data_IF_180232427159
#
_entry.id   IF_180232427159
#
_cell.length_a   1.000
_cell.length_b   1.000
_cell.length_c   1.000
_cell.angle_alpha   90.00
_cell.angle_beta   90.00
_cell.angle_gamma   90.00
#
_symmetry.space_group_name_H-M   'P 1'
#
loop_
_entity.id
_entity.type
_entity.pdbx_description
1 polymer ?
#
# COMPACT_ATOMS: atom_id res chain seq x y z
N UNK A 1 -17.64 4.24 24.93
CA UNK A 1 -16.65 5.43 23.84
C UNK A 1 -15.19 5.29 24.70
N UNK A 2 -14.74 5.14 25.64
CA UNK A 2 -13.10 4.61 25.98
C UNK A 2 -12.96 3.35 25.64
N UNK A 3 -13.68 1.98 25.87
CA UNK A 3 -13.42 0.80 25.15
C UNK A 3 -13.05 0.81 23.78
N UNK A 4 -13.69 1.87 23.24
CA UNK A 4 -13.58 1.83 21.24
C UNK A 4 -12.49 2.37 20.54
N UNK A 5 -11.97 3.17 21.81
CA UNK A 5 -10.27 3.86 21.58
C UNK A 5 -9.36 2.64 21.39
N UNK A 6 -9.40 1.67 22.48
CA UNK A 6 -8.79 0.81 22.52
C UNK A 6 -8.57 -0.26 21.57
N UNK A 7 -10.04 -0.54 21.72
CA UNK A 7 -10.84 -1.52 20.29
C UNK A 7 -9.73 -0.91 19.12
N UNK A 8 -9.88 0.30 18.46
CA UNK A 8 -9.27 0.36 16.81
C UNK A 8 -7.56 0.76 17.43
N UNK A 9 -7.18 0.72 18.46
CA UNK A 9 -5.52 0.83 18.72
C UNK A 9 -5.26 -0.76 18.38
N UNK A 10 -5.78 -1.83 18.92
CA UNK A 10 -5.36 -3.18 18.66
C UNK A 10 -5.62 -3.65 17.10
N UNK A 11 -6.51 -3.01 16.18
CA UNK A 11 -7.03 -2.91 15.00
C UNK A 11 -6.25 -2.66 14.50
N UNK A 12 -5.64 -1.18 14.76
CA UNK A 12 -4.80 -0.50 13.86
C UNK A 12 -2.84 -1.46 14.16
N UNK A 13 -2.94 -1.84 15.43
CA UNK A 13 -1.48 -2.62 15.51
C UNK A 13 -1.88 -3.87 14.39
N UNK A 14 -2.72 -4.69 14.64
CA UNK A 14 -2.81 -5.27 13.71
C UNK A 14 -2.49 -5.15 11.76
N UNK A 15 -3.12 -4.45 11.86
CA UNK A 15 -3.18 -3.79 10.41
C UNK A 15 -1.99 -3.39 9.78
N UNK A 16 -0.54 -2.76 11.22
CA UNK A 16 0.47 -2.12 10.68
C UNK A 16 1.41 -3.77 10.59
N UNK A 17 1.02 -4.72 11.71
CA UNK A 17 1.85 -6.07 11.36
C UNK A 17 1.38 -6.60 9.94
N UNK A 18 0.21 -6.67 9.50
CA UNK A 18 -0.27 -7.04 8.00
C UNK A 18 0.99 -6.48 7.59
N UNK A 19 1.25 -4.92 7.26
CA UNK A 19 1.35 -4.08 6.70
C UNK A 19 2.62 -3.99 6.50
N UNK A 20 3.57 -4.60 7.57
CA UNK A 20 5.19 -4.56 7.97
C UNK A 20 5.24 -6.11 7.02
N UNK A 21 4.84 -7.41 6.74
CA UNK A 21 4.74 -8.51 6.33
C UNK A 21 4.16 -8.64 4.44
N UNK A 22 3.46 -7.54 4.33
CA UNK A 22 3.36 -6.87 3.03
C UNK A 22 4.22 -6.46 2.27
N UNK A 23 5.19 -5.53 2.92
CA UNK A 23 5.96 -4.64 2.73
C UNK A 23 7.35 -4.75 2.27
N UNK A 24 7.94 -5.90 3.51
CA UNK A 24 8.90 -6.76 3.26
C UNK A 24 8.94 -7.44 1.93
N UNK A 25 7.42 -8.75 1.94
CA UNK A 25 7.27 -9.41 0.58
C UNK A 25 7.58 -8.13 -0.71
N UNK A 26 6.80 -7.15 -0.80
CA UNK A 26 6.56 -6.26 -1.88
C UNK A 26 7.60 -5.54 -2.05
N UNK A 27 8.72 -5.07 -1.19
CA UNK A 27 10.16 -4.96 -1.48
C UNK A 27 11.06 -6.52 -2.36
N UNK A 28 10.81 -7.37 -1.38
CA UNK A 28 11.48 -8.86 -1.84
C UNK A 28 11.02 -9.34 -3.49
N UNK A 29 9.99 -9.04 -3.78
CA UNK A 29 9.65 -8.97 -5.08
C UNK A 29 9.56 -8.02 -5.96
N UNK A 30 9.94 -7.10 -5.76
CA UNK A 30 9.63 -5.60 -6.35
C UNK A 30 8.39 -5.72 -7.28
N UNK A 31 7.39 -6.29 -6.14
CA UNK A 31 6.20 -6.01 -6.92
C UNK A 31 5.13 -5.29 -6.92
N UNK A 32 4.76 -4.17 -7.86
CA UNK A 32 4.16 -3.06 -7.84
C UNK A 32 3.07 -2.90 -7.01
N UNK A 33 1.81 -4.37 -7.07
CA UNK A 33 0.47 -4.62 -6.49
C UNK A 33 1.29 -4.86 -5.01
N UNK A 34 1.63 -5.88 -4.46
CA UNK A 34 2.34 -5.47 -3.09
C UNK A 34 2.38 -4.51 -2.23
N UNK A 35 3.49 -3.40 -3.25
CA UNK A 35 3.97 -2.06 -2.68
C UNK A 35 2.46 -1.08 -2.87
N UNK A 36 1.96 -1.26 -3.34
CA UNK A 36 0.52 -0.17 -3.36
C UNK A 36 -0.38 -0.95 -2.22
N UNK A 37 -0.16 -1.90 -2.12
CA UNK A 37 -1.16 -2.78 -0.76
C UNK A 37 -0.72 -2.49 0.75
N UNK A 38 0.70 -2.26 0.64
CA UNK A 38 1.30 -2.03 1.89
C UNK A 38 0.84 -0.49 1.88
N UNK A 39 1.08 0.23 0.54
CA UNK A 39 0.63 1.76 1.40
C UNK A 39 -0.98 1.89 1.57
N UNK A 40 -1.67 1.26 1.22
CA UNK A 40 -2.69 1.01 1.44
C UNK A 40 -3.13 1.02 3.11
N UNK A 41 -2.66 -0.20 3.38
CA UNK A 41 -2.68 -0.82 4.68
C UNK A 41 -2.03 0.12 5.96
N UNK A 42 -0.62 0.77 5.61
CA UNK A 42 -0.28 2.00 6.15
C UNK A 42 -1.18 2.93 6.14
N UNK A 43 -2.21 3.39 5.63
CA UNK A 43 -3.12 4.56 5.26
C UNK A 43 -4.49 4.18 6.38
N UNK A 44 -4.93 2.86 6.33
CA UNK A 44 -5.56 2.50 7.19
C UNK A 44 -5.23 2.21 8.19
N UNK A 45 -3.81 1.91 9.26
CA UNK A 45 -3.32 2.11 10.42
C UNK A 45 -3.36 3.75 10.91
N UNK A 46 -2.93 4.40 9.78
CA UNK A 46 -2.94 5.55 10.06
C UNK A 46 -4.37 6.11 10.06
N UNK A 47 -5.63 6.09 9.80
CA UNK A 47 -6.59 6.09 9.77
C UNK A 47 -7.64 5.80 11.03
N UNK A 48 -7.13 4.46 11.83
CA UNK A 48 -7.71 3.36 12.56
C UNK A 48 -6.87 4.47 13.79
N UNK A 49 -5.49 4.78 13.89
CA UNK A 49 -4.90 5.43 14.87
C UNK A 49 -5.18 6.53 15.20
N UNK A 50 -5.87 7.52 14.38
CA UNK A 50 -6.04 8.86 14.09
C UNK A 50 -7.53 8.91 14.56
N UNK A 51 -8.44 7.81 14.83
CA UNK A 51 -9.36 8.10 14.79
C UNK A 51 -9.71 7.41 16.50
N UNK A 52 -8.69 6.69 16.89
CA UNK A 52 -8.56 6.39 18.06
C UNK A 52 -8.17 7.67 18.69
N UNK A 53 -7.36 8.46 18.78
CA UNK A 53 -6.82 9.72 19.10
C UNK A 53 -8.17 10.60 19.57
N UNK A 54 -8.86 10.64 17.98
CA UNK A 54 -9.89 11.48 18.20
C UNK A 54 -11.38 11.50 19.35
N UNK A 55 -11.08 9.57 19.29
CA UNK A 55 -12.66 9.14 20.63
C UNK A 55 -11.73 9.32 21.29
N UNK A 56 -10.70 9.46 21.68
CA UNK A 56 -10.36 9.48 23.20
C UNK A 56 -10.33 11.02 23.45
N UNK A 57 -9.50 12.10 22.83
CA UNK A 57 -9.83 13.24 22.85
C UNK A 57 -11.59 13.97 23.27
N UNK A 58 -12.72 12.86 22.26
CA UNK A 58 -13.80 13.10 22.26
C UNK A 58 -14.20 12.48 23.63
N UNK A 59 -14.34 11.80 24.54
CA UNK A 59 -14.38 11.03 25.48
C UNK A 59 -13.81 12.44 26.77
N UNK A 60 -12.66 12.89 26.78
CA UNK A 60 -12.07 13.62 27.31
C UNK A 60 -12.70 15.28 27.32
N UNK A 61 -13.26 15.67 25.99
CA UNK A 61 -14.41 16.25 25.79
C UNK A 61 -15.61 16.45 26.63
N UNK A 62 -16.34 15.48 26.54
CA UNK A 62 -17.44 14.88 26.73
C UNK A 62 -17.72 14.93 28.09
N UNK A 63 -16.57 14.46 29.14
CA UNK A 63 -16.20 14.12 30.68
C UNK A 63 -16.38 15.59 31.11
N UNK A 64 -15.16 16.25 30.38
CA UNK A 64 -15.14 17.85 30.90
C UNK A 64 -16.70 18.77 30.71
N UNK A 65 -17.21 18.63 29.59
CA UNK A 65 -18.01 20.03 29.35
C UNK A 65 -19.42 19.21 29.24
N UNK A 66 -19.78 18.44 28.81
CA UNK A 66 -20.91 17.61 28.65
C UNK A 66 -21.66 16.49 29.50
N UNK A 67 -20.80 16.02 30.12
CA UNK A 67 -21.19 15.45 31.98
C UNK A 67 -21.44 16.27 32.81
N UNK A 68 -22.85 16.61 33.39
CA UNK A 68 -23.07 16.91 34.24
C UNK A 68 -23.97 15.96 35.68
N UNK A 69 -22.73 16.21 36.77
CA UNK A 69 -23.23 15.50 38.19
C UNK A 69 -22.17 15.79 39.02
N UNK A 70 -22.14 15.70 39.96
CA UNK A 70 -21.41 16.24 41.49
C UNK A 70 -20.04 16.08 40.98
N UNK A 71 -19.66 14.54 40.58
CA UNK A 71 -18.73 13.54 40.21
C UNK A 71 -17.94 14.45 38.84
N UNK A 72 -18.47 15.21 38.21
CA UNK A 72 -17.87 15.71 36.80
C UNK A 72 -17.46 17.16 37.32
N UNK A 73 -16.31 17.16 36.21
CA UNK A 73 -15.45 18.33 36.68
C UNK A 73 -16.36 19.75 36.26
N UNK A 74 -17.13 19.62 35.76
CA UNK A 74 -18.15 20.91 35.24
C UNK A 74 -18.96 21.59 36.72
N UNK A 75 -18.94 20.97 37.30
CA UNK A 75 -19.68 21.30 38.79
C UNK A 75 -18.60 20.67 39.84
N UNK A 76 -17.71 20.68 40.03
CA UNK A 76 -16.49 20.92 40.93
C UNK A 76 -16.69 22.51 41.46
N UNK A 77 -16.63 22.34 42.99
CA UNK A 77 -16.14 23.47 43.54
C UNK A 77 -14.97 24.21 42.82
N UNK A 78 -14.66 25.67 42.23
CA UNK A 78 -13.99 26.37 42.14
C UNK A 78 -12.17 26.25 42.69
N UNK A 79 -12.65 26.05 43.92
CA UNK A 79 -11.55 25.37 44.38
C UNK A 79 -10.45 24.25 44.02
N UNK A 80 -10.91 22.91 43.74
CA UNK A 80 -10.73 21.88 43.07
C UNK A 80 -10.35 22.26 41.99
N UNK A 81 -10.95 22.98 40.69
CA UNK A 81 -10.85 23.09 39.82
C UNK A 81 -9.28 23.99 39.64
N UNK A 82 -9.61 24.82 40.36
CA UNK A 82 -8.04 25.79 40.63
C UNK A 82 -6.50 25.27 41.32
N UNK A 83 -6.77 24.47 41.50
CA UNK A 83 -5.73 23.32 42.29
C UNK A 83 -6.04 22.16 41.22
N UNK A 84 -6.21 21.28 40.06
CA UNK A 84 -6.48 20.81 39.38
C UNK A 84 -5.51 20.64 37.76
N UNK A 85 -4.46 20.02 37.96
CA UNK A 85 -4.13 20.28 36.13
C UNK A 85 -3.86 19.04 36.04
N UNK A 86 -4.35 18.82 34.71
CA UNK A 86 -4.07 17.42 33.91
C UNK A 86 -2.72 17.86 32.66
N UNK A 87 -2.31 16.85 32.48
CA UNK A 87 -0.64 16.98 32.28
C UNK A 87 -0.75 15.78 30.90
N UNK A 88 0.20 15.86 30.01
CA UNK A 88 -0.08 14.52 28.88
C UNK A 88 1.02 14.04 29.39
N UNK A 89 0.95 12.73 29.29
CA UNK A 89 2.04 11.98 29.63
C UNK A 89 3.12 11.08 27.85
N UNK A 90 4.18 10.95 27.98
CA UNK A 90 4.77 10.75 26.88
C UNK A 90 4.44 9.65 25.90
N UNK A 91 3.52 9.25 26.13
CA UNK A 91 2.61 7.99 25.60
C UNK A 91 1.63 8.98 24.52
N UNK A 92 1.06 10.21 24.62
CA UNK A 92 0.45 11.12 23.90
C UNK A 92 1.20 11.43 22.99
N UNK A 93 2.49 11.96 22.93
CA UNK A 93 3.09 11.98 21.75
C UNK A 93 3.71 11.53 21.44
N UNK A 94 4.12 9.86 21.25
CA UNK A 94 4.66 9.12 20.65
C UNK A 94 3.40 8.64 19.99
N UNK A 95 2.27 8.73 20.19
CA UNK A 95 0.84 8.73 19.57
C UNK A 95 0.53 9.24 18.49
N UNK A 96 0.66 10.74 18.69
CA UNK A 96 0.71 11.39 17.45
C UNK A 96 1.84 11.15 16.77
N UNK A 97 3.22 11.03 17.27
CA UNK A 97 4.36 10.75 16.02
C UNK A 97 3.76 9.85 15.46
N UNK A 98 3.03 8.25 16.00
CA UNK A 98 2.59 7.46 15.03
C UNK A 98 1.78 7.56 13.57
N UNK A 99 0.88 8.08 14.04
CA UNK A 99 -0.23 8.87 13.02
C UNK A 99 0.84 9.68 12.02
N UNK A 100 1.76 10.77 12.19
CA UNK A 100 2.63 10.88 11.47
C UNK A 100 3.63 10.16 10.37
N UNK A 101 4.00 9.55 11.32
CA UNK A 101 5.34 8.69 10.31
C UNK A 101 4.48 8.02 9.57
N UNK A 102 3.28 6.97 10.20
CA UNK A 102 2.28 6.16 9.04
C UNK A 102 1.92 6.84 8.37
N UNK A 103 1.19 7.67 8.18
CA UNK A 103 1.00 8.76 6.66
C UNK A 103 2.01 9.03 5.93
N UNK A 104 3.55 9.79 6.71
CA UNK A 104 4.61 10.27 5.49
C UNK A 104 5.09 8.78 5.04
N UNK A 105 4.92 7.51 5.76
CA UNK A 105 5.18 6.12 5.10
C UNK A 105 4.47 5.99 3.92
N UNK A 106 3.05 5.98 3.80
CA UNK A 106 1.75 6.02 3.05
C UNK A 106 2.14 6.22 2.00
N UNK A 107 2.61 8.02 1.69
CA UNK A 107 2.67 8.28 1.05
C UNK A 107 4.36 8.22 0.01
N UNK A 108 5.30 7.88 0.65
CA UNK A 108 6.47 6.93 0.29
C UNK A 108 6.32 6.05 -0.43
N UNK A 109 5.37 5.48 0.46
CA UNK A 109 5.16 3.73 -0.36
C UNK A 109 4.44 3.99 -1.75
N UNK A 110 3.28 5.00 -1.76
CA UNK A 110 2.51 5.05 -2.89
C UNK A 110 3.23 5.57 -3.95
N UNK A 111 4.36 6.85 -3.91
CA UNK A 111 5.41 6.96 -4.78
C UNK A 111 6.04 6.38 -5.50
N UNK A 112 6.65 5.68 -4.66
CA UNK A 112 7.12 4.07 -4.70
C UNK A 112 6.43 3.08 -5.88
N UNK A 113 5.15 3.20 -5.47
CA UNK A 113 4.20 2.03 -5.94
C UNK A 113 4.19 2.72 -7.63
N UNK A 114 4.10 3.81 -7.46
CA UNK A 114 3.60 4.69 -9.27
C UNK A 114 4.74 4.90 -9.91
N UNK A 115 6.22 5.17 -9.67
CA UNK A 115 7.26 4.60 -10.32
C UNK A 115 7.64 3.38 -10.51
N UNK A 116 7.16 2.32 -9.89
CA UNK A 116 7.72 0.95 -10.07
C UNK A 116 6.57 0.65 -11.15
N UNK A 117 5.28 1.07 -10.97
CA UNK A 117 3.98 0.51 -12.01
C UNK A 117 4.38 1.38 -13.25
N UNK A 118 5.02 2.28 -13.42
CA UNK A 118 5.29 2.89 -14.69
C UNK A 118 7.09 2.09 -15.26
N UNK A 119 7.20 1.74 -14.41
CA UNK A 119 8.82 1.25 -15.38
C UNK A 119 8.42 -0.27 -15.41
N UNK A 120 7.54 -1.08 -14.76
CA UNK A 120 7.02 -2.50 -15.20
C UNK A 120 6.21 -2.42 -16.19
N UNK A 121 5.23 -1.26 -16.73
CA UNK A 121 4.62 -0.96 -17.94
C UNK A 121 5.62 -0.48 -18.61
N UNK A 122 6.56 0.20 -18.79
CA UNK A 122 7.68 0.18 -20.06
C UNK A 122 8.33 -0.93 -20.69
N UNK A 123 8.29 -2.03 -19.20
CA UNK A 123 9.02 -2.92 -19.67
C UNK A 123 8.32 -4.09 -20.74
N UNK A 124 7.20 -4.07 -20.07
CA UNK A 124 5.99 -4.39 -20.80
C UNK A 124 5.92 -4.53 -22.28
N UNK A 125 5.27 -2.75 -22.51
CA UNK A 125 5.82 -1.94 -23.86
C UNK A 125 7.35 -2.60 -24.38
N UNK A 126 8.20 -2.57 -23.95
CA UNK A 126 8.94 -3.17 -24.24
C UNK A 126 9.04 -4.73 -25.09
N UNK A 127 8.42 -5.07 -23.83
CA UNK A 127 8.89 -6.85 -24.30
C UNK A 127 7.79 -7.18 -25.41
N UNK A 128 6.79 -6.62 -25.90
CA UNK A 128 5.35 -6.77 -26.36
C UNK A 128 6.15 -6.47 -27.92
N UNK A 129 6.71 -5.82 -28.30
CA UNK A 129 7.61 -5.48 -29.41
C UNK A 129 8.63 -6.23 -29.32
N UNK A 130 8.98 -7.79 -28.91
CA UNK A 130 9.90 -8.54 -29.18
C UNK A 130 8.76 -9.89 -29.11
N UNK A 131 7.33 -9.34 -28.72
CA UNK A 131 6.48 -10.76 -28.99
C UNK A 131 5.51 -10.26 -29.98
N UNK A 132 6.21 -9.33 -30.96
CA UNK A 132 5.17 -9.43 -32.04
C UNK A 132 5.56 -10.43 -33.03
N UNK A 133 4.92 -11.27 -33.76
CA UNK A 133 4.92 -12.23 -34.82
C UNK A 133 6.09 -11.90 -35.79
N UNK A 134 7.58 -12.05 -35.17
CA UNK A 134 8.71 -12.24 -35.96
C UNK A 134 8.66 -13.74 -36.45
N UNK A 135 7.59 -14.35 -35.30
CA UNK A 135 7.68 -15.78 -36.25
C UNK A 135 6.31 -15.90 -36.91
N UNK A 136 6.66 -16.02 -38.30
CA UNK A 136 4.69 -16.28 -39.07
C UNK A 136 4.52 -16.94 -37.73
N UNK A 137 3.66 -17.27 -37.45
CA UNK A 137 2.20 -18.00 -37.16
C UNK A 137 1.72 -18.80 -38.18
N UNK A 138 2.44 -19.57 -38.11
CA UNK A 138 1.30 -20.70 -38.76
C UNK A 138 0.10 -21.18 -38.57
N UNK A 139 -0.08 -19.88 -38.83
CA UNK A 139 -1.89 -20.20 -39.16
C UNK A 139 -1.69 -21.57 -40.11
N UNK A 140 -2.31 -22.56 -39.80
CA UNK A 140 -2.87 -23.41 -40.37
C UNK A 140 -4.03 -22.67 -41.44
N UNK A 141 -3.19 -21.54 -42.77
CA UNK A 141 -4.22 -21.39 -43.53
C UNK A 141 -4.52 -22.70 -44.28
N UNK A 142 -5.22 -23.40 -44.23
CA UNK A 142 -6.74 -24.19 -44.64
C UNK A 142 -7.07 -23.75 -45.97
N UNK A 143 -6.03 -23.06 -46.99
CA UNK A 143 -6.14 -22.68 -48.41
C UNK A 143 -6.25 -23.70 -48.97
N UNK A 144 -7.50 -24.40 -49.17
CA UNK A 144 -8.09 -25.46 -50.63
C UNK A 144 -7.91 -25.36 -51.57
N UNK A 145 -7.04 -24.99 -52.56
CA UNK A 145 -6.80 -25.12 -53.93
C UNK A 145 -6.76 -24.00 -54.70
N UNK A 146 -5.52 -23.87 -54.86
CA UNK A 146 -5.03 -23.15 -56.07
C UNK A 146 -2.87 -23.81 -56.47
N UNK A 147 -2.92 -24.13 -57.63
CA UNK A 147 -1.92 -24.55 -57.76
C UNK A 147 -1.01 -24.29 -57.64
N UNK A 148 0.28 -25.32 -57.41
CA UNK A 148 1.89 -24.57 -57.11
C UNK A 148 2.58 -23.61 -58.51
N UNK A 149 3.10 -22.63 -57.71
CA UNK A 149 3.83 -22.05 -58.69
C UNK A 149 5.23 -22.50 -58.76
N UNK A 150 6.08 -22.98 -59.49
CA UNK A 150 7.37 -23.79 -59.87
C UNK A 150 8.27 -23.16 -59.08
N UNK A 151 9.11 -24.49 -59.09
CA UNK A 151 10.35 -24.05 -57.41
C UNK A 151 11.21 -23.63 -58.36
N UNK A 152 11.77 -22.46 -57.74
CA UNK A 152 13.04 -22.16 -58.49
C UNK A 152 14.21 -21.99 -57.20
N UNK A 153 15.51 -23.07 -57.50
CA UNK A 153 16.38 -23.49 -56.44
C UNK A 153 17.17 -22.18 -56.22
N UNK A 154 16.92 -21.20 -54.78
CA UNK A 154 18.00 -20.29 -54.30
C UNK A 154 18.65 -21.02 -53.06
N UNK A 155 20.06 -20.23 -52.69
CA UNK A 155 21.20 -21.05 -52.06
C UNK A 155 21.39 -20.92 -51.03
N UNK A 156 21.57 -21.68 -50.05
CA UNK A 156 21.71 -22.05 -48.85
C UNK A 156 22.41 -21.14 -47.75
N UNK A 157 20.84 -20.67 -46.91
CA UNK A 157 21.60 -19.68 -45.45
C UNK A 157 22.42 -20.36 -44.92
N UNK A 158 23.49 -20.86 -43.87
CA UNK A 158 24.08 -21.13 -43.16
C UNK A 158 23.35 -20.83 -41.84
N UNK A 159 22.30 -21.14 -40.86
CA UNK A 159 22.37 -20.55 -39.57
C UNK A 159 23.13 -20.66 -38.61
N UNK A 160 23.52 -19.38 -37.97
CA UNK A 160 24.46 -18.68 -37.02
C UNK A 160 24.30 -19.50 -36.10
N UNK A 161 24.79 -20.49 -35.27
CA UNK A 161 23.79 -20.78 -33.55
C UNK A 161 24.52 -20.23 -32.98
N UNK A 162 23.83 -19.13 -32.42
CA UNK A 162 23.68 -18.42 -30.78
C UNK A 162 22.93 -18.43 -29.91
N UNK A 163 23.79 -19.77 -28.95
CA UNK A 163 23.06 -20.44 -27.80
C UNK A 163 22.98 -19.29 -26.67
N UNK A 164 21.67 -19.86 -25.75
CA UNK A 164 21.28 -18.36 -24.54
C UNK A 164 21.62 -18.42 -24.10
N UNK A 165 22.60 -17.14 -23.81
CA UNK A 165 22.96 -16.49 -22.41
C UNK A 165 21.94 -16.18 -21.28
N UNK A 166 21.87 -17.29 -20.08
CA UNK A 166 21.04 -17.23 -19.14
C UNK A 166 22.08 -16.50 -17.88
N UNK A 167 21.66 -15.26 -17.77
CA UNK A 167 21.85 -14.64 -16.68
C UNK A 167 21.21 -13.34 -15.97
#
# INVERSE_FOLDING_TARGET
MARSTVALFIVGFLSLFIAFWTGVVGCWKRSPGNITATAILMLVTCLLSAGAMALWHGVEFYEKEKVVGEEYYQQWPNVLKDYSSIWYDWSYILAWLSVGVSFGSSILFFSAAVCLSKEKRREQQNNVQYIMPVYPQKQQYAYAGYPPPQAYPGPYYHGSQYGPYNY
#
